data_IF_519180793147
#
_entry.id   IF_519180793147
#
_cell.length_a   1.000
_cell.length_b   1.000
_cell.length_c   1.000
_cell.angle_alpha   90.00
_cell.angle_beta   90.00
_cell.angle_gamma   90.00
#
_symmetry.space_group_name_H-M   'P 1'
#
loop_
_entity.id
_entity.type
_entity.pdbx_description
1 polymer ?
#
# COMPACT_ATOMS: atom_id res chain seq x y z
N UNK A 1 12.07 8.02 13.91
CA UNK A 1 11.03 8.50 14.39
C UNK A 1 9.97 8.37 15.76
N UNK A 2 9.62 6.77 15.62
CA UNK A 2 9.06 6.06 16.38
C UNK A 2 9.62 5.51 18.24
N UNK A 3 10.67 5.38 17.69
CA UNK A 3 11.42 5.75 19.11
C UNK A 3 11.89 6.69 19.99
N UNK A 4 12.43 8.07 19.08
CA UNK A 4 11.84 9.08 19.68
C UNK A 4 10.57 10.01 20.49
N UNK A 5 9.78 9.13 19.67
CA UNK A 5 8.20 9.81 20.20
C UNK A 5 7.92 8.80 20.93
N UNK A 6 8.18 7.72 21.18
CA UNK A 6 8.15 6.50 22.70
C UNK A 6 8.47 6.71 23.68
N UNK A 7 10.07 7.66 23.51
CA UNK A 7 10.88 8.28 24.68
C UNK A 7 9.68 9.81 25.56
N UNK A 8 9.12 10.67 24.16
CA UNK A 8 8.90 11.80 25.12
C UNK A 8 7.62 11.31 25.07
N UNK A 9 6.83 10.59 24.80
CA UNK A 9 5.70 9.64 25.73
C UNK A 9 5.75 9.07 26.70
N UNK A 10 6.63 8.32 27.20
CA UNK A 10 6.99 7.24 28.06
C UNK A 10 7.27 8.33 29.61
N UNK A 11 8.42 9.38 28.72
CA UNK A 11 8.80 10.45 29.76
C UNK A 11 7.60 11.48 30.25
N UNK A 12 6.49 11.58 29.79
CA UNK A 12 5.74 11.91 30.42
C UNK A 12 4.10 11.81 31.06
N UNK A 13 3.85 10.22 31.03
CA UNK A 13 2.77 9.54 30.93
C UNK A 13 3.16 8.24 31.33
N UNK A 14 4.25 8.05 31.15
CA UNK A 14 5.14 6.10 31.76
C UNK A 14 4.18 5.34 30.88
N UNK A 15 4.69 3.65 31.04
CA UNK A 15 4.00 2.74 29.80
C UNK A 15 3.34 2.62 30.31
N UNK A 16 2.20 2.43 29.31
CA UNK A 16 0.89 1.17 28.77
C UNK A 16 1.53 0.19 30.11
N UNK A 17 0.53 -0.12 31.01
CA UNK A 17 1.01 -1.36 31.66
C UNK A 17 0.95 -2.56 31.25
N UNK A 18 0.01 -3.05 30.00
CA UNK A 18 -0.02 -4.16 29.72
C UNK A 18 1.47 -4.13 28.59
N UNK A 19 2.21 -3.90 28.38
CA UNK A 19 3.94 -4.09 28.29
C UNK A 19 4.95 -3.90 29.15
N UNK A 20 4.22 -3.83 30.48
CA UNK A 20 5.92 -4.19 31.16
C UNK A 20 6.52 -5.84 31.07
N UNK A 21 5.75 -6.53 30.58
CA UNK A 21 6.23 -7.79 30.48
C UNK A 21 6.64 -8.33 29.09
N UNK A 22 6.29 -7.20 28.00
CA UNK A 22 6.01 -7.93 26.96
C UNK A 22 7.43 -7.30 26.37
N UNK A 23 8.17 -8.05 25.51
CA UNK A 23 9.41 -7.38 24.74
C UNK A 23 8.76 -6.90 23.46
N UNK A 24 8.24 -5.98 23.45
CA UNK A 24 7.49 -4.89 22.47
C UNK A 24 6.62 -4.15 23.01
N UNK A 25 6.12 -3.19 22.41
CA UNK A 25 5.70 -1.90 22.59
C UNK A 25 3.99 -1.72 22.13
N UNK A 26 3.74 -2.68 21.77
CA UNK A 26 2.13 -2.68 21.42
C UNK A 26 1.81 -2.42 20.48
N UNK A 27 2.69 -1.63 19.45
CA UNK A 27 2.22 -0.78 18.55
C UNK A 27 3.04 -0.88 17.24
N UNK A 28 2.08 -0.73 16.10
CA UNK A 28 2.48 -1.44 15.02
C UNK A 28 2.60 -0.25 13.74
N UNK A 29 3.49 0.06 12.90
CA UNK A 29 3.00 0.90 11.57
C UNK A 29 2.88 0.30 10.50
N UNK A 30 1.93 -0.04 9.42
CA UNK A 30 1.60 -0.58 8.38
C UNK A 30 2.37 0.25 7.26
N UNK A 31 2.72 -0.07 6.47
CA UNK A 31 3.41 0.87 5.04
C UNK A 31 2.68 0.10 3.95
N UNK A 32 2.10 1.70 3.56
CA UNK A 32 0.82 1.12 2.46
C UNK A 32 1.74 1.26 1.25
N UNK A 33 0.88 1.39 -0.47
CA UNK A 33 1.41 2.37 -1.26
C UNK A 33 2.88 2.00 -1.65
N UNK A 34 3.62 2.69 -1.35
CA UNK A 34 5.09 2.52 -2.57
C UNK A 34 6.31 2.62 -1.18
N UNK A 35 5.43 2.45 0.29
CA UNK A 35 6.09 2.00 1.25
C UNK A 35 6.27 1.07 1.42
N UNK A 36 5.12 0.27 0.94
CA UNK A 36 4.48 -1.34 1.37
C UNK A 36 5.36 -2.21 0.33
N UNK A 37 5.18 -1.49 -1.02
CA UNK A 37 5.83 -2.38 -2.09
C UNK A 37 6.60 -2.05 -2.41
N UNK A 38 7.92 -1.42 -1.78
CA UNK A 38 9.32 -1.92 -1.84
C UNK A 38 9.33 -0.73 -3.35
N UNK A 39 8.78 0.21 -3.63
CA UNK A 39 8.98 1.31 -4.82
C UNK A 39 9.20 2.84 -3.97
N UNK A 40 9.73 3.19 -3.30
CA UNK A 40 10.55 4.56 -2.88
C UNK A 40 11.09 5.06 -3.77
N UNK A 41 10.79 6.96 -4.10
CA UNK A 41 11.36 7.55 -5.16
C UNK A 41 11.78 8.60 -3.76
N UNK A 42 13.14 9.72 -4.32
CA UNK A 42 13.61 11.01 -3.62
C UNK A 42 12.41 11.70 -3.36
N UNK A 43 10.95 11.77 -3.98
CA UNK A 43 10.41 12.61 -3.41
C UNK A 43 8.80 11.92 -3.07
N UNK A 44 9.18 10.66 -2.67
CA UNK A 44 8.16 10.07 -2.27
C UNK A 44 7.30 10.24 -0.61
N UNK A 45 6.15 10.25 -0.40
CA UNK A 45 5.55 10.24 0.47
C UNK A 45 5.13 9.23 1.17
N UNK A 46 5.30 8.68 2.68
CA UNK A 46 5.06 7.52 2.98
C UNK A 46 3.82 7.60 3.60
N UNK A 47 2.80 6.52 2.62
CA UNK A 47 1.63 6.35 3.29
C UNK A 47 1.73 5.35 4.84
N UNK A 48 1.31 5.77 5.45
CA UNK A 48 1.44 5.05 6.92
C UNK A 48 -0.10 4.76 7.22
N UNK A 49 -0.17 3.83 8.14
CA UNK A 49 -1.52 3.10 9.06
C UNK A 49 -0.76 2.39 10.20
N UNK A 50 -1.76 3.19 11.45
CA UNK A 50 -0.91 2.81 12.97
C UNK A 50 -1.88 1.98 13.92
N UNK A 51 -1.34 0.86 14.21
CA UNK A 51 -1.95 -0.22 14.70
C UNK A 51 -1.41 -0.38 16.44
N UNK A 52 -2.77 -0.72 17.50
CA UNK A 52 -2.12 -1.40 18.74
C UNK A 52 -2.56 -2.60 18.92
N UNK A 53 -2.37 -2.82 19.70
CA UNK A 53 -3.44 -4.12 20.58
C UNK A 53 -3.24 -3.97 22.15
N UNK A 54 -3.51 -2.63 22.19
CA UNK A 54 -4.11 -2.32 23.66
C UNK A 54 -5.12 -2.95 24.28
N UNK A 55 -5.45 -3.61 25.25
CA UNK A 55 -6.84 -4.18 25.73
C UNK A 55 -7.19 -2.68 26.62
N UNK A 56 -8.71 -2.85 26.64
CA UNK A 56 -9.81 -2.27 27.19
C UNK A 56 -9.07 -1.90 28.82
N UNK A 57 -9.26 -0.95 29.85
CA UNK A 57 -8.89 -1.02 31.28
C UNK A 57 -7.48 -1.08 31.10
N UNK A 58 -6.17 -0.56 30.34
CA UNK A 58 -5.13 -0.42 30.08
C UNK A 58 -4.89 0.94 30.61
N UNK A 59 -4.09 1.30 31.85
CA UNK A 59 -3.36 2.44 32.15
C UNK A 59 -2.32 2.59 31.94
N UNK A 60 -1.70 4.34 31.93
CA UNK A 60 -0.40 4.02 31.95
C UNK A 60 0.23 4.54 33.35
N UNK A 61 1.79 3.98 33.31
CA UNK A 61 2.17 3.99 34.63
C UNK A 61 3.25 5.30 35.34
N UNK A 62 2.78 6.44 34.73
CA UNK A 62 3.66 7.41 35.50
C UNK A 62 2.83 8.62 35.92
N UNK A 63 3.90 9.75 36.01
CA UNK A 63 2.63 10.32 37.33
C UNK A 63 1.38 11.09 36.76
N UNK A 64 1.01 11.17 35.59
CA UNK A 64 -0.17 11.76 35.30
C UNK A 64 -0.38 10.75 34.02
N UNK A 65 -1.52 9.73 34.80
CA UNK A 65 -1.91 8.53 34.06
C UNK A 65 -3.10 8.98 33.19
N UNK A 66 -3.19 8.12 32.09
CA UNK A 66 -3.75 8.47 31.16
C UNK A 66 -4.29 6.56 30.43
N UNK A 67 -5.31 6.89 29.79
CA UNK A 67 -5.83 5.14 29.31
C UNK A 67 -5.00 5.00 27.89
N UNK A 68 -4.42 4.03 28.06
CA UNK A 68 -3.75 2.86 27.25
C UNK A 68 -3.95 3.17 25.56
N UNK A 69 -5.43 2.95 25.18
CA UNK A 69 -5.35 3.74 23.71
C UNK A 69 -5.69 5.30 23.33
N UNK A 70 -5.67 6.08 24.51
CA UNK A 70 -5.22 7.55 24.59
C UNK A 70 -3.99 7.73 24.34
N UNK A 71 -3.15 7.13 24.76
CA UNK A 71 -1.64 6.75 24.89
C UNK A 71 -1.41 6.85 23.34
N UNK A 72 -1.50 5.65 22.94
CA UNK A 72 -0.98 5.02 21.69
C UNK A 72 -1.49 6.36 20.62
N UNK A 73 -2.75 6.46 20.54
CA UNK A 73 -3.00 8.04 19.56
C UNK A 73 -2.29 8.68 19.90
N UNK A 74 -1.45 9.19 21.56
CA UNK A 74 -0.80 10.77 21.05
C UNK A 74 0.43 10.18 20.66
N UNK A 75 0.53 8.68 20.67
CA UNK A 75 1.98 8.84 20.03
C UNK A 75 2.24 8.65 18.92
N UNK A 76 0.84 8.18 17.97
CA UNK A 76 1.02 8.22 16.56
C UNK A 76 0.46 9.94 16.10
N UNK A 77 -0.26 10.58 16.84
CA UNK A 77 -0.22 12.20 17.09
C UNK A 77 1.36 12.73 16.84
N UNK A 78 2.18 12.07 17.72
CA UNK A 78 3.70 12.75 17.89
C UNK A 78 4.69 12.22 16.75
N UNK A 79 4.22 11.46 15.79
CA UNK A 79 5.24 10.49 15.47
C UNK A 79 4.82 11.31 13.57
N UNK A 80 3.62 11.49 13.52
CA UNK A 80 3.30 12.24 12.33
C UNK A 80 3.72 13.71 12.44
N UNK A 81 3.65 14.52 13.70
CA UNK A 81 4.06 15.64 13.95
C UNK A 81 5.73 15.85 13.81
N UNK A 82 6.78 14.59 14.49
CA UNK A 82 7.82 14.79 14.22
C UNK A 82 8.49 14.26 12.38
N UNK A 83 7.31 13.67 11.95
CA UNK A 83 7.95 14.35 10.51
C UNK A 83 7.74 15.15 9.87
N UNK A 84 6.35 15.73 10.00
CA UNK A 84 5.83 16.84 9.06
C UNK A 84 6.43 18.10 9.44
N UNK A 85 7.06 18.26 10.85
CA UNK A 85 7.48 19.46 11.50
C UNK A 85 8.78 19.83 10.80
N UNK A 86 8.46 21.16 10.06
CA UNK A 86 9.58 22.01 9.20
C UNK A 86 10.60 22.68 9.95
N UNK A 87 11.91 21.90 9.67
CA UNK A 87 12.56 22.57 10.90
C UNK A 87 13.67 23.41 10.00
N UNK A 88 15.00 24.06 9.99
CA UNK A 88 16.07 24.71 9.17
C UNK A 88 16.54 23.80 8.06
N UNK A 89 16.14 22.33 8.32
CA UNK A 89 16.74 21.73 7.04
C UNK A 89 15.54 21.06 6.20
N UNK A 90 14.09 21.45 6.55
CA UNK A 90 13.24 21.11 5.63
C UNK A 90 12.28 20.55 6.44
N UNK A 91 11.00 19.21 6.18
CA UNK A 91 10.72 18.38 6.82
C UNK A 91 11.36 17.19 6.44
N UNK A 92 11.34 16.22 7.39
CA UNK A 92 11.74 14.71 7.09
C UNK A 92 11.16 14.00 5.88
N UNK A 93 9.35 13.31 5.94
CA UNK A 93 8.87 12.81 4.73
C UNK A 93 7.58 14.08 5.60
N UNK A 94 6.91 13.80 4.11
CA UNK A 94 5.51 14.02 3.83
C UNK A 94 4.49 12.37 4.14
N UNK A 95 3.90 12.20 5.18
CA UNK A 95 2.92 11.20 5.41
C UNK A 95 1.55 11.75 5.45
N UNK A 96 1.53 10.47 4.52
CA UNK A 96 -0.17 10.24 4.42
C UNK A 96 -1.02 8.78 5.17
N UNK A 97 -1.66 9.15 5.80
CA UNK A 97 -2.45 8.54 6.89
C UNK A 97 -3.88 7.99 6.47
N UNK A 98 -4.42 8.45 5.01
CA UNK A 98 -5.65 8.70 4.70
C UNK A 98 -6.32 7.33 4.02
N UNK A 99 -5.46 6.17 3.92
CA UNK A 99 -5.60 4.43 4.10
C UNK A 99 -6.00 3.75 5.38
N UNK A 100 -5.86 4.51 6.39
CA UNK A 100 -6.52 4.13 7.41
C UNK A 100 -8.26 3.90 7.52
N UNK A 101 -8.82 2.95 8.15
CA UNK A 101 -10.11 2.84 8.55
C UNK A 101 -10.80 3.86 8.19
N UNK A 102 -11.94 4.04 7.58
CA UNK A 102 -12.86 5.34 7.47
C UNK A 102 -12.06 6.39 7.25
N UNK A 103 -10.58 6.64 6.66
CA UNK A 103 -10.35 7.37 6.18
C UNK A 103 -9.86 8.76 7.15
N UNK A 104 -9.94 10.01 6.66
CA UNK A 104 -10.00 11.17 7.04
C UNK A 104 -10.56 10.92 8.42
N UNK A 105 -11.87 10.54 8.58
CA UNK A 105 -13.13 10.78 9.71
C UNK A 105 -12.66 9.74 10.68
N UNK A 106 -12.07 8.42 10.33
CA UNK A 106 -11.36 7.70 11.13
C UNK A 106 -10.43 8.03 12.17
N UNK A 107 -10.39 7.01 13.74
CA UNK A 107 -9.11 7.05 14.39
C UNK A 107 -7.75 7.07 13.69
N UNK A 108 -6.79 7.83 14.18
CA UNK A 108 -5.48 8.03 13.57
C UNK A 108 -4.70 6.49 13.73
N UNK A 109 -5.36 6.09 14.89
CA UNK A 109 -4.48 4.94 15.24
C UNK A 109 -6.16 3.71 15.56
N UNK A 110 -5.79 2.20 15.49
CA UNK A 110 -7.06 1.62 15.48
C UNK A 110 -6.52 0.51 16.23
N UNK A 111 -7.69 -0.28 16.96
CA UNK A 111 -6.89 -1.79 17.54
C UNK A 111 -6.60 -2.76 16.33
N UNK A 112 -5.99 -3.72 16.56
CA UNK A 112 -5.59 -4.72 15.42
C UNK A 112 -6.51 -5.22 15.15
N UNK A 113 -7.85 -5.76 16.38
CA UNK A 113 -9.04 -6.44 16.36
C UNK A 113 -10.25 -5.49 15.23
N UNK A 114 -10.18 -4.12 15.67
CA UNK A 114 -10.93 -3.64 14.91
C UNK A 114 -10.80 -2.98 13.86
N UNK A 115 -9.30 -2.79 13.57
CA UNK A 115 -8.64 -3.08 11.77
C UNK A 115 -9.46 -4.46 11.19
N UNK A 116 -9.03 -5.54 11.47
CA UNK A 116 -9.46 -6.92 10.94
C UNK A 116 -10.92 -6.80 11.22
N UNK A 117 -11.96 -6.36 11.60
CA UNK A 117 -13.31 -6.41 11.47
C UNK A 117 -13.77 -5.56 10.39
N UNK A 118 -13.22 -4.01 10.36
CA UNK A 118 -13.40 -2.97 9.59
C UNK A 118 -13.14 -3.43 8.28
N UNK A 119 -12.10 -4.41 7.91
CA UNK A 119 -11.48 -4.56 6.69
C UNK A 119 -12.52 -6.02 6.17
N UNK A 120 -13.09 -7.08 7.16
CA UNK A 120 -13.76 -7.83 6.80
C UNK A 120 -15.29 -7.53 6.60
N UNK A 121 -15.43 -6.43 7.23
CA UNK A 121 -17.41 -6.08 6.82
C UNK A 121 -17.66 -4.66 6.36
N UNK A 122 -16.68 -3.19 6.21
CA UNK A 122 -16.99 -2.28 5.81
C UNK A 122 -16.13 -1.53 4.86
N UNK A 123 -14.66 -2.07 4.75
CA UNK A 123 -14.18 -1.99 3.44
C UNK A 123 -14.34 -2.32 2.25
N UNK A 124 -14.01 -1.42 0.89
CA UNK A 124 -14.68 -1.49 -0.08
C UNK A 124 -13.25 -2.14 -0.98
N UNK A 125 -13.14 -2.62 -2.42
CA UNK A 125 -12.64 -3.49 -2.91
C UNK A 125 -11.35 -2.53 -3.34
N UNK A 126 -11.77 -1.56 -3.30
CA UNK A 126 -10.22 -0.66 -3.28
C UNK A 126 -9.29 -0.31 -2.14
N UNK A 127 -9.95 -0.78 -1.08
CA UNK A 127 -9.07 -0.97 0.31
C UNK A 127 -8.20 -2.30 0.48
N UNK A 128 -9.25 -3.30 -0.39
CA UNK A 128 -8.43 -4.45 -0.18
C UNK A 128 -7.60 -4.66 -1.45
N UNK A 129 -7.36 -3.71 -2.58
CA UNK A 129 -6.78 -3.66 -3.59
C UNK A 129 -5.51 -2.78 -2.71
N UNK A 130 -5.72 -2.19 -1.85
CA UNK A 130 -4.34 -0.98 -1.35
C UNK A 130 -3.61 -2.33 -0.11
N UNK A 131 -4.43 -3.16 0.20
CA UNK A 131 -4.24 -3.67 1.66
C UNK A 131 -3.18 -4.92 0.86
N UNK A 132 -3.11 -5.36 -0.43
CA UNK A 132 -2.19 -6.24 -1.26
C UNK A 132 -1.06 -5.41 -0.60
N UNK A 133 -1.07 -4.35 -1.08
CA UNK A 133 0.33 -3.76 -0.93
C UNK A 133 1.07 -3.49 0.72
N UNK A 134 0.47 -3.50 1.28
CA UNK A 134 0.16 -2.87 2.67
C UNK A 134 1.21 -4.23 3.38
N UNK A 135 2.48 -3.95 4.18
CA UNK A 135 3.56 -4.55 5.11
C UNK A 135 3.47 -4.03 6.54
N UNK A 136 3.78 -4.64 7.38
CA UNK A 136 4.12 -3.93 8.67
C UNK A 136 5.57 -4.05 8.36
N UNK A 137 5.55 -2.49 8.46
CA UNK A 137 7.03 -2.00 8.39
C UNK A 137 7.93 -1.40 10.08
N UNK A 138 7.11 -1.58 10.55
CA UNK A 138 7.57 -1.46 12.36
C UNK A 138 6.66 -1.91 13.46
N UNK A 139 6.44 -2.84 14.10
CA UNK A 139 6.32 -3.86 15.22
C UNK A 139 6.65 -4.69 15.81
N UNK A 140 6.56 -5.06 17.20
CA UNK A 140 6.62 -6.39 17.94
C UNK A 140 6.19 -7.78 17.20
N UNK A 141 7.28 -8.85 17.54
CA UNK A 141 6.80 -9.93 16.75
C UNK A 141 5.17 -10.69 16.67
N UNK A 142 4.66 -10.28 17.53
CA UNK A 142 2.97 -10.09 17.84
C UNK A 142 2.35 -9.60 17.45
N UNK A 143 2.36 -8.37 17.11
CA UNK A 143 1.25 -7.86 15.64
C UNK A 143 1.65 -8.11 14.47
N UNK A 144 3.17 -8.32 13.98
CA UNK A 144 3.54 -8.68 13.13
C UNK A 144 2.84 -9.62 12.46
N UNK A 145 2.70 -11.09 13.44
CA UNK A 145 2.36 -12.15 13.15
C UNK A 145 0.69 -11.78 12.67
N UNK A 146 -0.46 -11.06 14.28
CA UNK A 146 -1.47 -10.95 13.61
C UNK A 146 -2.09 -9.77 12.35
N UNK A 147 -1.19 -9.25 12.16
CA UNK A 147 -1.68 -8.06 11.05
C UNK A 147 -0.96 -9.07 10.21
N UNK A 148 -0.37 -9.68 9.73
CA UNK A 148 -0.08 -11.15 8.51
C UNK A 148 -0.78 -11.96 8.33
N UNK A 149 -1.42 -12.52 10.02
CA UNK A 149 -3.18 -13.05 9.37
C UNK A 149 -3.92 -12.81 9.23
N UNK A 150 -4.27 -11.63 9.45
CA UNK A 150 -5.52 -10.60 8.90
C UNK A 150 -5.38 -10.16 7.89
N UNK A 151 -4.21 -9.69 7.04
CA UNK A 151 -3.89 -9.70 5.66
C UNK A 151 -4.72 -10.56 5.13
N UNK A 152 -3.66 -11.86 5.20
CA UNK A 152 -3.77 -13.24 4.75
C UNK A 152 -5.05 -13.25 4.63
N UNK A 153 -5.90 -13.45 5.53
CA UNK A 153 -7.31 -13.85 5.77
C UNK A 153 -8.51 -13.22 4.81
N UNK A 154 -8.18 -11.68 4.61
CA UNK A 154 -9.18 -10.90 3.89
C UNK A 154 -8.25 -11.13 2.18
N UNK A 155 -7.03 -11.18 2.23
CA UNK A 155 -6.91 -11.52 0.85
C UNK A 155 -7.47 -12.88 0.42
N UNK A 156 -6.97 -14.06 1.24
CA UNK A 156 -7.91 -15.22 0.73
C UNK A 156 -9.72 -15.30 0.84
N UNK A 157 -10.15 -14.41 0.97
CA UNK A 157 -11.62 -14.16 0.61
C UNK A 157 -12.01 -14.39 -0.50
N UNK A 158 -13.01 -15.31 -0.37
CA UNK A 158 -13.45 -15.63 -2.29
C UNK A 158 -14.37 -14.71 -2.54
N UNK A 159 -14.02 -14.32 -3.89
CA UNK A 159 -14.82 -12.78 -4.34
C UNK A 159 -15.48 -13.50 -6.00
N UNK A 160 -16.58 -13.00 -6.21
CA UNK A 160 -17.30 -13.08 -7.43
C UNK A 160 -16.25 -12.27 -9.08
N UNK A 161 -15.48 -12.95 -9.66
CA UNK A 161 -14.56 -12.77 -10.46
C UNK A 161 -15.17 -11.24 -11.46
N UNK A 162 -15.96 -11.36 -11.83
CA UNK A 162 -17.11 -10.70 -12.95
C UNK A 162 -17.36 -9.06 -11.86
N UNK A 163 -17.80 -9.40 -10.82
CA UNK A 163 -17.83 -8.06 -9.98
C UNK A 163 -16.38 -7.73 -9.79
N UNK A 164 -15.43 -8.22 -9.23
CA UNK A 164 -13.87 -8.51 -8.50
C UNK A 164 -13.32 -7.33 -10.27
N UNK A 165 -13.42 -7.77 -11.22
CA UNK A 165 -12.98 -7.13 -12.70
C UNK A 165 -13.54 -5.49 -12.57
N UNK A 166 -14.99 -5.60 -12.68
CA UNK A 166 -15.60 -4.15 -12.82
C UNK A 166 -14.98 -3.38 -11.93
N UNK A 167 -15.12 -3.76 -10.70
CA UNK A 167 -14.49 -2.37 -9.57
C UNK A 167 -13.20 -2.43 -9.73
N UNK A 168 -12.08 -3.01 -10.49
CA UNK A 168 -10.88 -2.38 -10.47
C UNK A 168 -10.48 -1.86 -11.85
N UNK A 169 -11.60 -2.17 -12.68
CA UNK A 169 -11.15 -1.65 -13.61
C UNK A 169 -12.32 -0.03 -13.49
N UNK A 170 -13.42 -0.12 -13.43
CA UNK A 170 -14.14 1.08 -13.01
C UNK A 170 -13.46 2.06 -11.89
N UNK A 171 -12.68 1.48 -11.17
CA UNK A 171 -11.67 2.41 -9.94
C UNK A 171 -10.84 3.29 -11.06
N UNK A 172 -9.92 2.30 -11.79
CA UNK A 172 -8.66 2.30 -12.81
C UNK A 172 -8.90 3.43 -13.80
N UNK A 173 -9.84 3.42 -14.60
CA UNK A 173 -10.99 4.44 -15.23
C UNK A 173 -10.57 5.96 -14.58
N UNK A 174 -11.72 5.94 -13.30
CA UNK A 174 -12.04 7.27 -12.55
C UNK A 174 -10.34 7.52 -12.35
N UNK A 175 -9.83 6.75 -11.80
CA UNK A 175 -7.86 7.55 -11.36
C UNK A 175 -7.41 8.11 -12.94
N UNK A 176 -7.87 7.71 -14.28
CA UNK A 176 -6.85 8.25 -15.33
C UNK A 176 -7.52 9.32 -15.59
N UNK A 177 -8.89 9.31 -15.61
CA UNK A 177 -9.74 10.71 -15.89
C UNK A 177 -9.15 11.95 -14.82
N UNK A 178 -8.46 11.44 -13.84
CA UNK A 178 -8.53 12.58 -13.15
C UNK A 178 -7.16 12.80 -13.06
N UNK A 179 -6.49 12.23 -12.83
CA UNK A 179 -5.03 11.73 -12.85
C UNK A 179 -3.57 11.97 -14.08
N UNK A 180 -4.54 11.57 -15.41
CA UNK A 180 -3.89 11.36 -16.47
C UNK A 180 -3.10 12.84 -17.43
N UNK A 181 -2.11 11.94 -18.23
CA UNK A 181 -1.70 13.17 -18.73
C UNK A 181 -2.60 13.53 -20.01
N UNK A 182 -2.83 15.10 -20.15
CA UNK A 182 -3.45 16.06 -21.42
C UNK A 182 -2.76 15.99 -22.73
N UNK A 183 -1.34 15.87 -22.44
CA UNK A 183 -0.76 16.49 -23.72
C UNK A 183 -0.46 15.06 -24.25
N UNK A 184 -0.67 14.89 -26.34
CA UNK A 184 -1.12 14.07 -26.63
C UNK A 184 0.27 13.52 -27.32
N UNK A 185 1.25 13.99 -26.82
CA UNK A 185 2.79 14.00 -27.51
C UNK A 185 3.61 12.87 -26.66
N UNK A 186 3.43 13.32 -25.50
CA UNK A 186 3.69 12.92 -24.20
C UNK A 186 3.18 11.56 -24.12
N UNK A 187 3.65 10.57 -22.64
CA UNK A 187 3.68 9.60 -22.08
C UNK A 187 3.97 9.49 -20.65
N UNK A 188 3.00 9.49 -19.62
CA UNK A 188 2.88 10.02 -18.14
C UNK A 188 3.50 8.74 -17.71
N UNK A 189 4.73 7.91 -17.37
CA UNK A 189 5.18 6.91 -16.81
C UNK A 189 4.21 6.13 -15.67
N UNK A 190 3.29 7.01 -14.85
CA UNK A 190 2.56 6.48 -14.12
C UNK A 190 0.95 6.39 -14.19
N UNK A 191 0.22 7.08 -14.87
CA UNK A 191 -0.83 7.24 -15.02
C UNK A 191 -1.83 6.91 -16.55
N UNK A 192 -1.05 6.58 -17.39
CA UNK A 192 -1.14 6.43 -18.65
C UNK A 192 -1.79 5.34 -19.27
N UNK A 193 -1.77 4.84 -19.86
CA UNK A 193 -2.31 3.48 -20.72
C UNK A 193 -0.65 2.68 -20.54
N UNK A 194 -0.65 1.28 -19.74
CA UNK A 194 0.34 0.50 -20.03
C UNK A 194 1.65 1.00 -18.78
N UNK A 195 1.56 2.03 -17.86
CA UNK A 195 2.49 2.75 -17.37
C UNK A 195 2.01 1.77 -15.96
N UNK A 196 3.11 2.69 -14.63
CA UNK A 196 3.21 1.79 -13.60
C UNK A 196 1.90 1.47 -12.91
N UNK A 197 0.90 2.54 -12.97
CA UNK A 197 -0.23 2.48 -12.18
C UNK A 197 -1.14 1.16 -12.93
N UNK A 198 -1.18 0.91 -14.09
CA UNK A 198 -2.27 -0.50 -14.51
C UNK A 198 -1.17 -1.71 -14.19
N UNK A 199 -0.11 -1.71 -14.29
CA UNK A 199 0.59 -3.14 -13.43
C UNK A 199 0.65 -3.09 -12.38
N UNK A 200 0.23 -2.26 -10.93
CA UNK A 200 -0.27 -1.45 -10.54
C UNK A 200 -1.62 -2.69 -9.61
N UNK A 201 -2.48 -2.32 -11.06
CA UNK A 201 -3.78 -2.87 -10.69
C UNK A 201 -3.68 -4.23 -11.03
N UNK A 202 -2.77 -4.50 -11.94
CA UNK A 202 -2.90 -6.54 -12.51
C UNK A 202 -2.52 -6.90 -11.37
N UNK A 203 -1.47 -6.53 -10.83
CA UNK A 203 -0.91 -7.45 -9.42
C UNK A 203 -2.17 -7.30 -8.68
N UNK A 204 -2.43 -6.44 -7.71
CA UNK A 204 -3.69 -6.00 -7.17
C UNK A 204 -4.91 -7.24 -7.59
N UNK A 205 -5.45 -7.13 -8.80
CA UNK A 205 -6.24 -7.56 -9.08
C UNK A 205 -6.21 -8.92 -9.28
N UNK A 206 -5.07 -9.95 -9.58
CA UNK A 206 -4.65 -10.86 -9.65
C UNK A 206 -4.52 -11.58 -8.38
N UNK A 207 -4.00 -11.57 -7.53
CA UNK A 207 -4.13 -11.36 -5.74
C UNK A 207 -5.24 -11.76 -5.40
N UNK A 208 -6.31 -10.22 -5.61
CA UNK A 208 -7.69 -10.58 -5.29
C UNK A 208 -8.32 -11.73 -5.31
N UNK A 209 -8.18 -12.35 -7.07
CA UNK A 209 -8.90 -12.89 -7.71
C UNK A 209 -8.04 -14.28 -7.40
N UNK A 210 -7.37 -14.61 -7.67
CA UNK A 210 -6.57 -16.13 -6.83
C UNK A 210 -6.07 -16.63 -5.76
N UNK A 211 -5.89 -15.69 -4.81
CA UNK A 211 -5.56 -15.72 -3.71
C UNK A 211 -6.70 -16.78 -2.39
N UNK A 212 -7.84 -16.64 -2.60
CA UNK A 212 -8.46 -17.85 -2.27
C UNK A 212 -8.29 -19.28 -2.62
N UNK A 213 -7.84 -19.65 -3.91
CA UNK A 213 -7.13 -21.21 -4.14
C UNK A 213 -5.62 -20.93 -3.78
N UNK A 214 -4.67 -19.74 -4.32
CA UNK A 214 -3.03 -19.86 -3.84
C UNK A 214 -2.72 -18.89 -2.72
N UNK A 215 -2.46 -19.37 -1.79
CA UNK A 215 -2.30 -18.87 -0.56
C UNK A 215 -0.89 -18.16 -0.94
N UNK A 216 -0.21 -18.92 -1.91
CA UNK A 216 1.32 -17.96 -1.87
C UNK A 216 1.41 -16.31 -2.19
N UNK A 217 0.42 -16.24 -2.91
CA UNK A 217 0.15 -15.01 -3.29
C UNK A 217 -0.40 -13.72 -2.28
N UNK A 218 -0.49 -14.28 -0.75
CA UNK A 218 -0.44 -13.30 0.59
C UNK A 218 1.40 -12.96 0.51
N UNK A 219 2.18 -13.98 0.74
CA UNK A 219 3.16 -13.73 0.72
C UNK A 219 4.06 -12.32 0.94
N UNK A 220 3.75 -11.60 0.12
CA UNK A 220 4.59 -10.44 -0.46
C UNK A 220 3.68 -9.53 -1.00
N UNK A 221 4.23 -8.20 -1.42
CA UNK A 221 3.26 -7.04 -1.42
C UNK A 221 3.98 -6.01 -2.31
N UNK A 222 5.25 -6.46 -3.31
CA UNK A 222 5.85 -5.42 -3.89
C UNK A 222 5.27 -6.79 -5.18
N UNK A 223 5.16 -5.51 -6.46
CA UNK A 223 4.93 -6.15 -7.96
C UNK A 223 5.76 -7.02 -8.27
N UNK A 224 7.33 -6.73 -8.25
CA UNK A 224 8.15 -7.90 -8.85
C UNK A 224 8.17 -9.69 -8.17
N UNK A 225 8.19 -9.56 -6.52
CA UNK A 225 8.01 -10.56 -6.48
C UNK A 225 6.60 -11.25 -6.27
N UNK A 226 5.56 -10.63 -6.80
CA UNK A 226 4.42 -10.90 -6.72
C UNK A 226 3.94 -11.80 -8.12
N UNK A 227 4.53 -11.44 -9.32
CA UNK A 227 4.31 -11.84 -10.53
C UNK A 227 5.35 -13.01 -10.42
N UNK A 228 6.38 -12.98 -10.22
CA UNK A 228 7.29 -13.94 -9.81
C UNK A 228 6.42 -15.03 -9.39
N UNK A 229 6.04 -14.91 -8.34
CA UNK A 229 5.13 -16.32 -7.61
C UNK A 229 3.78 -16.52 -8.46
N UNK A 230 2.98 -15.52 -9.01
CA UNK A 230 2.15 -15.90 -10.01
C UNK A 230 2.77 -16.37 -11.22
N UNK A 231 3.55 -16.22 -12.03
CA UNK A 231 4.44 -17.32 -12.46
C UNK A 231 4.92 -18.95 -12.37
N UNK A 232 5.20 -18.94 -11.04
CA UNK A 232 5.09 -20.16 -9.99
C UNK A 232 4.37 -20.87 -10.14
N UNK A 233 3.02 -20.28 -9.97
CA UNK A 233 1.72 -20.85 -9.97
C UNK A 233 0.47 -20.96 -10.82
N UNK A 234 1.24 -20.35 -12.09
CA UNK A 234 0.59 -20.76 -13.05
C UNK A 234 -0.66 -19.86 -13.62
N UNK A 235 -0.59 -18.89 -12.84
CA UNK A 235 -2.05 -17.73 -12.45
C UNK A 235 -1.24 -16.75 -13.89
N UNK A 236 -0.26 -16.78 -14.08
CA UNK A 236 0.63 -15.89 -15.19
C UNK A 236 1.51 -16.78 -16.28
N UNK A 237 1.58 -16.70 -17.57
CA UNK A 237 2.54 -16.94 -18.55
C UNK A 237 3.52 -16.98 -17.78
N UNK A 238 5.18 -17.31 -18.02
CA UNK A 238 6.09 -17.27 -17.03
C UNK A 238 6.70 -15.83 -17.67
N UNK A 239 6.10 -15.63 -19.09
CA UNK A 239 6.80 -14.54 -20.41
C UNK A 239 5.61 -13.05 -20.08
N UNK A 240 4.43 -13.53 -19.76
CA UNK A 240 4.19 -12.12 -19.24
C UNK A 240 4.37 -11.95 -17.74
N UNK A 241 4.64 -12.64 -17.15
CA UNK A 241 5.16 -12.47 -15.62
C UNK A 241 6.30 -11.22 -15.59
N UNK A 242 7.21 -11.89 -16.75
CA UNK A 242 8.31 -11.22 -17.05
C UNK A 242 8.69 -10.35 -17.96
N UNK A 243 7.54 -10.04 -18.61
CA UNK A 243 7.09 -8.39 -19.44
C UNK A 243 6.81 -7.52 -18.31
N UNK A 244 5.71 -7.51 -17.23
CA UNK A 244 5.25 -7.25 -16.75
C UNK A 244 6.04 -6.27 -15.92
N UNK A 245 7.25 -7.13 -15.01
CA UNK A 245 8.26 -7.24 -14.04
C UNK A 245 9.51 -6.27 -14.80
N UNK A 246 9.66 -6.50 -16.27
CA UNK A 246 10.83 -5.86 -16.73
C UNK A 246 9.71 -4.23 -17.00
N UNK A 247 8.35 -4.43 -17.86
CA UNK A 247 8.02 -3.20 -17.73
C UNK A 247 7.98 -1.96 -16.54
N UNK A 248 7.73 -2.70 -15.44
CA UNK A 248 7.85 -2.01 -13.76
C UNK A 248 8.96 -1.64 -13.76
N UNK A 249 10.09 -2.21 -13.92
CA UNK A 249 11.67 -1.66 -13.04
C UNK A 249 11.79 -1.01 -14.44
N UNK A 250 12.11 -1.01 -15.51
CA UNK A 250 12.44 0.42 -16.24
C UNK A 250 11.69 1.02 -16.21
N UNK A 251 10.26 1.76 -16.26
CA UNK A 251 9.71 2.44 -16.08
C UNK A 251 9.84 3.46 -14.68
N UNK A 252 9.81 2.38 -13.55
CA UNK A 252 10.19 3.07 -12.65
C UNK A 252 11.51 3.73 -12.27
N UNK A 253 12.65 2.83 -13.22
CA UNK A 253 13.93 3.51 -13.57
C UNK A 253 13.89 4.73 -13.83
N UNK A 254 13.30 4.57 -15.01
CA UNK A 254 12.86 6.18 -15.46
C UNK A 254 13.00 7.18 -14.75
N UNK A 255 11.61 6.85 -13.90
CA UNK A 255 10.96 7.90 -13.02
C UNK A 255 12.02 8.52 -11.93
N UNK A 256 12.69 7.35 -11.35
CA UNK A 256 14.37 7.85 -10.49
C UNK A 256 15.11 8.78 -11.44
N UNK A 257 15.57 8.87 -12.49
CA UNK A 257 16.29 9.26 -13.74
C UNK A 257 15.82 10.12 -13.39
N UNK A 258 14.42 11.00 -13.70
CA UNK A 258 13.76 12.02 -14.04
C UNK A 258 13.55 12.67 -12.73
N UNK A 259 13.52 12.21 -11.85
CA UNK A 259 13.36 12.65 -10.37
C UNK A 259 14.80 13.23 -10.00
N UNK A 260 15.70 12.70 -10.46
CA UNK A 260 17.58 13.34 -10.20
C UNK A 260 17.63 13.95 -11.15
N UNK A 261 16.71 14.55 -12.17
CA UNK A 261 17.44 15.45 -13.12
C UNK A 261 15.98 17.11 -12.98
N UNK A 262 15.47 16.84 -12.04
CA UNK A 262 14.29 17.95 -11.61
C UNK A 262 13.58 17.79 -12.85
N UNK A 263 12.60 16.68 -13.22
CA UNK A 263 11.79 16.95 -14.41
C UNK A 263 10.70 15.81 -14.38
N UNK A 264 9.80 16.51 -14.52
CA UNK A 264 8.69 15.95 -14.46
C UNK A 264 8.62 14.28 -15.01
N UNK A 265 8.02 13.12 -14.63
CA UNK A 265 7.99 11.69 -14.77
C UNK A 265 6.78 11.66 -16.15
N UNK A 266 7.37 12.18 -17.13
CA UNK A 266 6.90 12.22 -18.80
C UNK A 266 8.25 12.09 -19.70
N UNK A 267 7.66 11.13 -20.84
CA UNK A 267 8.73 10.69 -21.69
C UNK A 267 8.02 10.86 -23.16
N UNK A 268 8.72 10.98 -23.86
CA UNK A 268 8.24 11.23 -25.53
C UNK A 268 6.88 10.11 -26.02
N UNK A 269 6.16 10.09 -26.64
CA UNK A 269 5.78 8.96 -26.98
C UNK A 269 5.65 7.77 -27.43
N UNK A 270 6.92 7.82 -28.09
CA UNK A 270 7.81 6.64 -28.61
C UNK A 270 8.66 6.19 -27.90
N UNK A 271 8.77 6.01 -26.36
CA UNK A 271 9.55 5.52 -25.43
C UNK A 271 8.77 4.20 -24.51
N UNK A 272 9.12 3.50 -24.54
CA UNK A 272 8.72 2.16 -23.71
C UNK A 272 7.59 1.72 -25.03
N UNK A 273 7.86 1.44 -26.02
CA UNK A 273 6.23 1.32 -26.81
C UNK A 273 6.40 -0.36 -26.42
N UNK A 274 6.99 -0.89 -26.71
CA UNK A 274 6.62 -2.46 -26.52
C UNK A 274 6.36 -2.53 -24.87
N UNK A 275 7.19 -1.71 -23.96
CA UNK A 275 6.74 -2.43 -22.50
C UNK A 275 5.17 -2.30 -22.61
N UNK A 276 4.81 -0.89 -23.15
CA UNK A 276 3.67 -0.51 -22.89
C UNK A 276 2.16 -1.20 -23.43
N UNK A 277 2.57 -1.65 -25.05
CA UNK A 277 1.89 -2.85 -25.45
C UNK A 277 1.87 -4.20 -24.54
N UNK A 278 3.13 -4.42 -24.20
CA UNK A 278 2.64 -5.94 -23.39
C UNK A 278 1.61 -5.31 -21.73
N UNK A 279 1.97 -4.12 -21.29
CA UNK A 279 0.73 -4.13 -20.09
C UNK A 279 -0.38 -3.97 -21.18
N UNK A 280 -0.57 -3.38 -21.98
CA UNK A 280 -1.95 -2.95 -22.48
C UNK A 280 -2.59 -4.85 -22.88
N UNK A 281 -1.95 -5.28 -23.58
CA UNK A 281 -2.27 -6.54 -24.37
C UNK A 281 -2.49 -7.36 -22.74
N UNK A 282 -1.62 -7.99 -21.92
CA UNK A 282 -2.38 -8.44 -20.44
C UNK A 282 -2.82 -7.51 -19.74
N UNK A 283 -3.50 -6.02 -19.98
CA UNK A 283 -4.86 -5.91 -19.20
C UNK A 283 -5.81 -6.74 -19.78
N UNK A 284 -5.52 -6.22 -21.37
CA UNK A 284 -7.04 -6.46 -21.88
C UNK A 284 -7.60 -7.90 -21.77
N UNK A 285 -6.30 -9.12 -22.15
CA UNK A 285 -6.64 -10.40 -21.68
C UNK A 285 -7.13 -10.40 -20.44
N UNK A 286 -6.28 -9.79 -19.05
CA UNK A 286 -7.13 -10.19 -17.97
C UNK A 286 -8.37 -9.71 -16.96
N UNK A 287 -8.42 -8.66 -17.42
CA UNK A 287 -9.40 -7.54 -17.65
C UNK A 287 -10.29 -6.80 -18.19
N UNK A 288 -10.44 -7.20 -19.27
CA UNK A 288 -11.26 -6.97 -20.11
C UNK A 288 -11.53 -7.93 -21.50
N UNK A 289 -11.76 -9.04 -21.09
CA UNK A 289 -11.65 -10.15 -21.95
C UNK A 289 -13.13 -10.16 -23.00
N UNK A 290 -13.99 -9.50 -22.85
CA UNK A 290 -15.33 -9.71 -23.41
C UNK A 290 -15.37 -8.08 -24.32
N UNK A 291 -13.90 -7.44 -24.15
CA UNK A 291 -13.66 -6.13 -25.19
C UNK A 291 -12.89 -6.65 -26.18
N UNK A 292 -13.98 -6.40 -27.24
CA UNK A 292 -12.91 -6.48 -28.53
C UNK A 292 -11.77 -5.31 -28.93
N UNK A 293 -10.29 -5.85 -29.04
CA UNK A 293 -9.20 -5.02 -29.37
C UNK A 293 -9.41 -4.46 -30.44
N UNK A 294 -9.83 -2.40 -30.14
CA UNK A 294 -10.12 -2.02 -31.09
C UNK A 294 -8.43 -1.97 -31.57
N UNK A 295 -7.99 -1.85 -32.70
CA UNK A 295 -6.97 -1.58 -32.92
C UNK A 295 -6.74 0.14 -32.75
N UNK A 296 -6.05 0.72 -31.86
CA UNK A 296 -5.53 1.91 -31.81
C UNK A 296 -4.81 2.83 -33.14
N UNK A 297 -5.67 3.74 -33.92
CA UNK A 297 -5.25 4.44 -34.63
C UNK A 297 -3.92 5.22 -34.56
#
# INVERSE_FOLDING_TARGET
>A
MVNQAWLQMVAKFGEPSHVLERDGRGFGVLGYGKVGGWELGYGSDLDLVFLHDCPDNVYTTGAKEIDGRQFYLRLAQRIVHLFSTRTASGVLYEVDVRLRPSGASGLLVSTMEAFAEYQETEAWTWEHQALVRARMIYGDQALQVAFAQVREHILMQPREVASLRHDVVSMRHKMREHLGGKQASMFGLKQDKGGITDVEFLAQYLVLCHAANERALTRWSDNVRLFETMAEYDILAPQEAMQLKQAYCTMRDEIHRLSLLGLPAYVNNDTFVAERAAVQAIWQQQLLPDEAITPTE
#
